data_IF_885882512288
#
_entry.id   IF_885882512288
#
_cell.length_a   1.000
_cell.length_b   1.000
_cell.length_c   1.000
_cell.angle_alpha   90.00
_cell.angle_beta   90.00
_cell.angle_gamma   90.00
#
_symmetry.space_group_name_H-M   'P 1'
#
loop_
_entity.id
_entity.type
_entity.pdbx_description
1 polymer ?
#
# COMPACT_ATOMS: atom_id res chain seq x y z
N UNK A 1 -1.19 31.20 42.03
CA UNK A 1 -0.72 30.13 40.59
C UNK A 1 0.41 30.53 39.73
N UNK A 2 0.72 29.29 39.25
CA UNK A 2 2.54 29.38 39.26
C UNK A 2 2.87 30.09 38.28
N UNK A 3 3.92 31.16 38.74
CA UNK A 3 5.24 31.93 37.52
C UNK A 3 5.93 30.49 36.90
N UNK A 4 6.47 29.31 37.84
CA UNK A 4 7.55 28.52 37.58
C UNK A 4 6.91 27.77 35.93
N UNK A 5 5.94 27.87 35.98
CA UNK A 5 5.79 26.61 34.82
C UNK A 5 5.71 27.30 33.24
N UNK A 6 5.33 28.95 33.32
CA UNK A 6 6.01 29.75 31.76
C UNK A 6 7.63 29.53 32.10
N UNK A 7 8.09 30.00 33.02
CA UNK A 7 9.70 30.08 32.83
C UNK A 7 10.54 28.79 32.02
N UNK A 8 9.98 27.46 32.49
CA UNK A 8 10.27 26.34 31.81
C UNK A 8 10.04 25.84 30.67
N UNK A 9 9.25 26.74 29.84
CA UNK A 9 8.90 27.14 28.37
C UNK A 9 10.20 28.33 27.65
N UNK A 10 10.48 29.01 28.70
CA UNK A 10 11.62 29.88 27.69
C UNK A 10 13.20 29.28 27.99
N UNK A 11 13.37 28.11 29.38
CA UNK A 11 14.31 27.49 28.93
C UNK A 11 14.81 26.06 28.54
N UNK A 12 13.52 25.81 27.39
CA UNK A 12 13.91 25.43 26.00
C UNK A 12 14.85 25.82 25.41
N UNK A 13 16.34 25.91 25.92
CA UNK A 13 17.35 26.54 25.12
C UNK A 13 17.70 25.35 24.29
N UNK A 14 17.09 25.91 23.34
CA UNK A 14 17.39 25.72 21.66
C UNK A 14 18.93 24.55 21.67
N UNK A 15 18.67 23.74 22.31
CA UNK A 15 20.17 22.74 21.47
C UNK A 15 19.74 21.76 20.53
N UNK A 16 20.71 22.27 19.38
CA UNK A 16 20.67 21.68 18.11
C UNK A 16 20.86 20.35 17.74
N UNK A 17 20.81 19.77 19.38
CA UNK A 17 20.95 18.64 19.35
C UNK A 17 19.23 17.71 19.36
N UNK A 18 18.80 19.08 20.22
CA UNK A 18 17.13 18.67 20.65
C UNK A 18 16.30 18.98 19.42
N UNK A 19 16.89 19.56 18.03
CA UNK A 19 16.13 19.74 17.26
C UNK A 19 16.55 18.51 16.25
N UNK A 20 17.85 18.04 16.26
CA UNK A 20 17.92 17.31 15.73
C UNK A 20 17.07 15.83 15.82
N UNK A 21 16.82 15.69 17.06
CA UNK A 21 15.96 14.42 17.79
C UNK A 21 15.08 14.46 17.35
N UNK A 22 14.36 16.01 17.63
CA UNK A 22 12.96 15.94 17.19
C UNK A 22 12.40 16.03 15.14
N UNK A 23 13.57 16.29 14.92
CA UNK A 23 12.96 16.25 13.54
C UNK A 23 13.25 14.66 12.75
N UNK A 24 14.07 13.74 13.34
CA UNK A 24 14.74 12.60 13.65
C UNK A 24 13.46 11.64 13.70
N UNK A 25 12.50 11.99 14.95
CA UNK A 25 11.55 11.20 15.42
C UNK A 25 10.31 11.24 14.34
N UNK A 26 9.98 13.12 14.06
CA UNK A 26 9.22 13.11 13.13
C UNK A 26 8.57 12.40 12.04
N UNK A 27 10.03 12.37 10.96
CA UNK A 27 10.45 11.51 10.11
C UNK A 27 10.30 9.95 10.30
N UNK A 28 10.58 9.77 11.04
CA UNK A 28 10.64 8.25 11.47
C UNK A 28 9.05 7.86 11.39
N UNK A 29 8.36 8.60 12.51
CA UNK A 29 6.59 8.48 12.59
C UNK A 29 5.80 8.68 11.62
N UNK A 30 6.43 9.90 10.61
CA UNK A 30 5.62 10.08 9.15
C UNK A 30 5.95 9.10 8.04
N UNK A 31 6.94 8.34 8.39
CA UNK A 31 6.78 7.05 7.10
C UNK A 31 6.48 5.84 7.71
N UNK A 32 6.05 5.35 8.77
CA UNK A 32 5.58 4.12 9.22
C UNK A 32 3.46 4.43 9.48
N UNK A 33 3.52 6.01 9.39
CA UNK A 33 2.07 6.08 8.98
C UNK A 33 1.32 5.90 7.38
N UNK A 34 2.36 5.50 6.49
CA UNK A 34 1.83 5.60 5.14
C UNK A 34 0.94 3.90 5.37
N UNK A 35 -0.02 3.54 5.20
CA UNK A 35 -1.07 2.34 4.51
C UNK A 35 0.04 1.70 3.44
N UNK A 36 0.32 0.50 4.38
CA UNK A 36 0.72 -0.74 2.85
C UNK A 36 -0.21 -1.14 2.74
N UNK A 37 -0.54 -0.67 1.20
CA UNK A 37 -1.15 -1.73 0.20
C UNK A 37 -0.92 -2.36 0.01
N UNK A 38 -1.30 -3.89 0.67
CA UNK A 38 -1.05 -5.12 -0.01
C UNK A 38 -1.90 -5.79 -1.39
N UNK A 39 -1.11 -5.63 -2.36
CA UNK A 39 -1.39 -6.44 -3.34
C UNK A 39 -1.61 -7.75 -3.27
N UNK A 40 -3.02 -8.30 -2.87
CA UNK A 40 -2.85 -9.82 -2.50
C UNK A 40 -3.34 -10.63 -3.72
N UNK A 41 -4.41 -9.70 -4.77
CA UNK A 41 -4.96 -10.22 -6.00
C UNK A 41 -3.94 -10.69 -7.02
N UNK A 42 -3.90 -11.25 -8.03
CA UNK A 42 -2.77 -11.34 -8.98
C UNK A 42 -3.18 -12.56 -10.44
N UNK A 43 -2.43 -12.20 -11.09
CA UNK A 43 -2.69 -13.07 -12.74
C UNK A 43 -1.20 -13.96 -13.35
N UNK A 44 -1.14 -14.98 -13.84
CA UNK A 44 0.12 -15.12 -14.78
C UNK A 44 0.55 -14.17 -15.94
N UNK A 45 1.20 -13.65 -15.82
CA UNK A 45 2.14 -12.71 -16.91
C UNK A 45 2.96 -13.13 -17.55
N UNK A 46 3.92 -14.43 -17.75
CA UNK A 46 4.42 -15.14 -18.58
C UNK A 46 4.62 -16.37 -18.10
N UNK A 47 4.17 -17.37 -19.77
CA UNK A 47 3.42 -16.64 -20.93
C UNK A 47 1.92 -16.23 -20.33
N UNK A 48 1.48 -15.40 -21.17
CA UNK A 48 0.51 -14.23 -20.24
C UNK A 48 -0.64 -15.62 -20.36
N UNK A 49 -1.57 -15.21 -19.08
CA UNK A 49 -3.07 -15.89 -19.34
C UNK A 49 -3.69 -15.28 -20.07
N UNK A 50 -5.13 -16.00 -20.43
CA UNK A 50 -5.71 -15.51 -20.88
C UNK A 50 -6.63 -14.40 -20.19
N UNK A 51 -6.91 -14.09 -19.54
CA UNK A 51 -7.39 -13.16 -18.48
C UNK A 51 -6.34 -11.67 -19.34
N UNK A 52 -4.75 -11.79 -18.72
CA UNK A 52 -4.01 -10.95 -18.90
C UNK A 52 -4.22 -10.34 -19.96
N UNK A 53 -3.84 -11.24 -21.06
CA UNK A 53 -4.65 -11.22 -22.95
C UNK A 53 -6.02 -10.36 -23.38
N UNK A 54 -7.10 -10.49 -22.18
CA UNK A 54 -8.06 -9.28 -22.49
C UNK A 54 -7.71 -8.13 -21.85
N UNK A 55 -7.25 -7.56 -21.18
CA UNK A 55 -6.96 -6.49 -20.61
C UNK A 55 -5.45 -5.58 -21.25
N UNK A 56 -5.85 -4.40 -22.07
CA UNK A 56 -5.34 -3.30 -22.80
C UNK A 56 -4.37 -3.20 -22.41
N UNK A 57 -3.59 -3.26 -21.07
CA UNK A 57 -2.18 -3.19 -20.52
C UNK A 57 -1.52 -4.36 -21.13
N UNK A 58 -1.97 -5.44 -21.34
CA UNK A 58 -1.93 -6.86 -22.32
C UNK A 58 -1.74 -6.82 -23.56
N UNK A 59 -1.80 -5.91 -24.23
CA UNK A 59 -2.10 -5.51 -25.89
C UNK A 59 -3.85 -5.92 -26.05
N UNK A 60 -4.85 -6.04 -25.43
CA UNK A 60 -6.06 -7.08 -25.49
C UNK A 60 -6.24 -7.96 -26.66
N UNK A 61 -5.57 -8.74 -26.76
CA UNK A 61 -5.42 -9.79 -27.76
C UNK A 61 -6.74 -10.86 -27.40
N UNK A 62 -7.08 -10.94 -26.57
CA UNK A 62 -8.62 -11.98 -26.30
C UNK A 62 -9.51 -10.86 -26.21
N UNK A 63 -10.54 -11.31 -26.97
CA UNK A 63 -11.71 -10.03 -26.98
C UNK A 63 -12.98 -10.70 -26.42
N UNK A 64 -13.94 -9.75 -26.21
CA UNK A 64 -15.34 -10.69 -25.77
C UNK A 64 -15.28 -11.10 -23.97
N UNK A 65 -14.08 -10.74 -23.34
CA UNK A 65 -13.79 -10.93 -21.94
C UNK A 65 -14.77 -10.55 -20.91
N UNK A 66 -15.64 -9.63 -20.89
CA UNK A 66 -16.64 -9.11 -20.23
C UNK A 66 -15.55 -8.77 -19.17
N UNK A 67 -15.97 -8.36 -17.84
CA UNK A 67 -15.04 -7.65 -16.47
C UNK A 67 -13.87 -7.91 -16.85
N UNK A 68 -13.10 -9.56 -16.93
CA UNK A 68 -12.31 -9.87 -16.09
C UNK A 68 -11.22 -8.83 -16.85
N UNK A 69 -11.14 -7.89 -18.31
CA UNK A 69 -10.34 -7.07 -18.95
C UNK A 69 -10.26 -5.87 -17.97
N UNK A 70 -10.86 -5.28 -17.16
CA UNK A 70 -10.77 -3.98 -16.16
C UNK A 70 -9.77 -4.93 -15.04
N UNK A 71 -9.83 -5.95 -15.00
CA UNK A 71 -9.05 -6.31 -13.15
C UNK A 71 -8.85 -8.13 -13.21
N UNK A 72 -7.67 -8.16 -14.12
CA UNK A 72 -7.17 -9.54 -14.50
C UNK A 72 -6.87 -10.43 -13.29
N UNK A 73 -6.31 -9.40 -12.61
CA UNK A 73 -5.94 -10.08 -10.75
C UNK A 73 -7.66 -10.96 -10.01
N UNK A 74 -8.26 -10.42 -10.50
CA UNK A 74 -9.58 -10.85 -9.80
C UNK A 74 -10.40 -11.95 -9.98
N UNK A 75 -9.59 -12.76 -10.98
CA UNK A 75 -10.35 -14.24 -10.96
C UNK A 75 -10.31 -15.58 -9.94
N UNK A 76 -11.27 -14.90 -9.24
CA UNK A 76 -11.07 -15.65 -7.43
C UNK A 76 -11.94 -17.14 -7.58
N UNK A 77 -11.96 -18.06 -6.98
CA UNK A 77 -12.94 -19.02 -6.66
C UNK A 77 -12.45 -19.65 -5.30
N UNK A 78 -13.01 -20.11 -4.45
CA UNK A 78 -13.63 -21.63 -3.58
C UNK A 78 -12.45 -22.52 -3.88
N UNK A 79 -11.32 -22.76 -2.22
CA UNK A 79 -10.85 -24.26 -2.51
C UNK A 79 -11.33 -25.54 -3.26
N UNK A 80 -11.13 -26.16 -3.58
CA UNK A 80 -11.28 -27.74 -3.84
C UNK A 80 -11.47 -28.69 -5.04
N UNK A 81 -10.91 -28.34 -6.19
CA UNK A 81 -11.08 -28.60 -7.47
C UNK A 81 -11.16 -30.18 -7.00
N UNK A 82 -11.92 -30.07 -8.15
CA UNK A 82 -13.16 -30.17 -8.62
C UNK A 82 -14.33 -30.20 -8.11
N UNK A 83 -14.40 -30.29 -6.52
CA UNK A 83 -15.86 -30.79 -5.74
C UNK A 83 -16.08 -29.29 -5.12
N UNK A 84 -15.23 -28.53 -4.76
CA UNK A 84 -15.40 -27.39 -4.37
C UNK A 84 -15.80 -25.96 -5.60
N UNK A 85 -15.45 -26.03 -6.87
CA UNK A 85 -15.84 -25.46 -7.97
C UNK A 85 -14.47 -25.61 -8.98
N UNK A 86 -14.51 -24.60 -10.01
CA UNK A 86 -13.13 -24.86 -10.65
C UNK A 86 -12.16 -24.81 -10.16
#
# INVERSE_FOLDING_TARGET
MNLKFTSKLERLRKSKKGIGACVLAAGVTAITMIPQSAYAHGFVEKPSSRAALCSQNYGALNLNCGNIMYEPQSLEAPKGFPDGGP
#
